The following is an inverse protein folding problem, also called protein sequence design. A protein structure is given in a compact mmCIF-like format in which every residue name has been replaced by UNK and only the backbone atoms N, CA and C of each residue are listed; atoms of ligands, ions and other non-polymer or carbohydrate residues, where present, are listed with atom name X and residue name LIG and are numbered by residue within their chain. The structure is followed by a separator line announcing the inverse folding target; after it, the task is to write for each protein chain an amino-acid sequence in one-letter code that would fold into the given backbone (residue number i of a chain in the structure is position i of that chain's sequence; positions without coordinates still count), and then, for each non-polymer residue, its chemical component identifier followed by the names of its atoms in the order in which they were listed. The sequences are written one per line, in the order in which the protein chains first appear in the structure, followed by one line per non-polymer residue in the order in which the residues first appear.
data_IF_988926550579
#
_entry.id   IF_988926550579
#
_cell.length_a   1.000
_cell.length_b   1.000
_cell.length_c   1.000
_cell.angle_alpha   90.00
_cell.angle_beta   90.00
_cell.angle_gamma   90.00
#
_symmetry.space_group_name_H-M   'P 1'
#
loop_
_entity.id
_entity.type
_entity.pdbx_description
1 polymer ?
#
# COMPACT_ATOMS: atom_id res chain seq x y z
N UNK A 1 -10.13 -32.65 17.95
CA UNK A 1 -10.64 -32.03 16.63
C UNK A 1 -10.55 -30.59 17.04
N UNK A 2 -9.22 -30.02 17.44
CA UNK A 2 -8.51 -28.41 17.88
C UNK A 2 -8.22 -28.11 17.08
N UNK A 3 -7.07 -28.17 16.29
CA UNK A 3 -6.40 -27.94 15.35
C UNK A 3 -6.68 -27.24 14.44
N UNK A 4 -7.99 -27.62 13.52
CA UNK A 4 -7.53 -26.73 12.01
C UNK A 4 -8.33 -25.43 12.29
N UNK A 5 -9.08 -25.13 13.28
CA UNK A 5 -9.77 -24.04 13.45
C UNK A 5 -8.78 -22.85 13.86
N UNK A 6 -7.51 -23.11 14.88
CA UNK A 6 -6.70 -22.46 14.91
C UNK A 6 -6.02 -21.77 14.06
N UNK A 7 -5.75 -22.60 12.98
CA UNK A 7 -4.81 -22.14 11.77
C UNK A 7 -5.96 -21.11 10.81
N UNK A 8 -6.96 -21.66 10.75
CA UNK A 8 -7.72 -20.16 10.02
C UNK A 8 -7.99 -18.98 11.02
N UNK A 9 -8.10 -18.55 11.97
CA UNK A 9 -7.80 -17.71 12.84
C UNK A 9 -6.20 -16.82 13.12
N UNK A 10 -6.04 -17.40 11.88
CA UNK A 10 -4.53 -16.91 11.97
C UNK A 10 -4.14 -16.54 10.77
N UNK A 11 -4.91 -16.82 9.79
CA UNK A 11 -5.01 -16.59 8.43
C UNK A 11 -5.98 -14.72 8.30
N UNK A 12 -6.48 -14.93 9.38
CA UNK A 12 -7.24 -13.00 9.59
C UNK A 12 -6.31 -12.25 10.36
N UNK A 13 -4.77 -12.87 10.22
CA UNK A 13 -3.46 -11.81 10.62
C UNK A 13 -3.74 -10.47 9.74
N UNK A 14 -4.49 -9.31 10.23
CA UNK A 14 -4.77 -8.38 9.77
C UNK A 14 -4.22 -8.05 8.34
N UNK A 15 -5.00 -8.37 7.18
CA UNK A 15 -5.48 -7.53 5.97
C UNK A 15 -5.23 -6.24 6.56
N UNK A 16 -4.34 -5.09 6.06
CA UNK A 16 -3.97 -3.97 6.44
C UNK A 16 -4.65 -3.33 4.73
N UNK A 17 -5.93 -3.10 4.58
CA UNK A 17 -6.26 -2.03 3.80
C UNK A 17 -5.66 -0.73 3.92
N UNK A 18 -4.71 -0.29 3.00
CA UNK A 18 -3.97 0.73 2.74
C UNK A 18 -4.90 1.85 2.04
N UNK A 19 -5.15 2.89 2.57
CA UNK A 19 -5.73 3.81 1.32
C UNK A 19 -4.51 5.36 1.00
N UNK A 20 -3.88 5.44 -0.33
CA UNK A 20 -3.32 6.62 -0.72
C UNK A 20 -4.49 7.61 -1.39
N UNK A 21 -4.22 8.73 -1.05
CA UNK A 21 -5.13 9.72 -1.43
C UNK A 21 -4.13 10.59 -2.52
N UNK A 22 -4.65 10.77 -3.60
CA UNK A 22 -5.08 11.82 -4.45
C UNK A 22 -5.17 12.43 -5.00
N UNK A 23 -5.03 13.49 -5.84
CA UNK A 23 -5.78 14.66 -6.57
C UNK A 23 -6.74 14.08 -7.28
N UNK A 24 -8.07 14.79 -7.73
CA UNK A 24 -8.93 14.08 -8.84
C UNK A 24 -9.09 14.53 -9.89
N UNK A 25 -7.80 15.14 -10.71
CA UNK A 25 -7.14 14.91 -11.69
C UNK A 25 -6.09 13.87 -12.08
N UNK A 26 -6.32 12.89 -11.39
CA UNK A 26 -5.71 11.25 -11.91
C UNK A 26 -6.71 10.78 -12.82
N UNK A 27 -5.88 9.96 -13.84
CA UNK A 27 -6.99 9.07 -14.30
C UNK A 27 -7.10 7.88 -14.09
N UNK A 28 -8.24 7.38 -13.41
CA UNK A 28 -8.33 6.12 -12.48
C UNK A 28 -8.40 4.78 -13.16
N UNK A 29 -8.39 5.22 -14.72
CA UNK A 29 -8.27 3.38 -15.64
C UNK A 29 -6.98 3.47 -15.45
N UNK A 30 -5.84 4.52 -15.16
CA UNK A 30 -4.52 3.29 -15.26
C UNK A 30 -4.29 3.07 -14.05
N UNK A 31 -4.85 3.13 -12.90
CA UNK A 31 -4.19 2.99 -11.64
C UNK A 31 -3.06 4.17 -11.40
N UNK A 32 -2.31 3.23 -10.16
CA UNK A 32 -1.19 3.59 -9.33
C UNK A 32 -0.34 2.94 -10.05
N UNK A 33 1.35 3.16 -10.24
CA UNK A 33 2.34 2.23 -10.27
C UNK A 33 3.68 2.77 -8.88
N UNK A 34 3.96 0.98 -8.04
CA UNK A 34 4.77 1.64 -7.13
C UNK A 34 5.82 1.06 -7.45
N UNK A 35 6.99 1.64 -7.18
CA UNK A 35 8.12 1.36 -7.62
C UNK A 35 9.46 1.15 -6.34
N UNK A 36 9.45 -0.02 -5.72
CA UNK A 36 10.95 0.64 -5.08
C UNK A 36 12.16 0.16 -5.15
N UNK A 37 13.04 1.34 -5.05
CA UNK A 37 14.87 0.68 -5.56
C UNK A 37 14.40 0.50 -6.98
N UNK A 38 15.25 -0.86 -7.18
CA UNK A 38 15.51 -1.55 -8.72
C UNK A 38 14.60 -2.79 -8.72
N UNK A 39 13.37 -2.92 -7.54
CA UNK A 39 12.53 -4.17 -7.82
C UNK A 39 11.65 -3.76 -8.95
N UNK A 40 11.00 -5.15 -9.45
CA UNK A 40 9.90 -4.63 -10.61
C UNK A 40 8.71 -4.37 -9.31
N UNK A 41 8.25 -3.19 -10.44
CA UNK A 41 7.09 -2.68 -10.40
C UNK A 41 5.81 -3.48 -9.62
N UNK A 42 4.68 -2.47 -8.73
CA UNK A 42 3.49 -3.10 -8.73
C UNK A 42 2.76 -2.21 -8.95
N UNK A 43 1.47 -2.43 -9.52
CA UNK A 43 0.64 -2.14 -10.16
C UNK A 43 -1.05 -2.05 -9.00
N UNK A 44 -1.50 -1.15 -8.47
CA UNK A 44 -2.44 -0.97 -7.91
C UNK A 44 -3.60 -0.33 -8.53
N UNK A 45 -5.08 -0.13 -8.59
CA UNK A 45 -6.21 -0.27 -9.01
C UNK A 45 -6.53 0.93 -8.30
N UNK A 46 -6.79 1.89 -9.14
CA UNK A 46 -7.81 3.15 -8.15
C UNK A 46 -9.10 2.45 -7.86
N UNK A 47 -9.65 2.58 -6.37
CA UNK A 47 -10.79 2.17 -5.74
C UNK A 47 -12.49 2.88 -6.28
N UNK A 48 -12.06 4.19 -6.20
CA UNK A 48 -12.97 5.17 -6.07
C UNK A 48 -12.41 6.67 -6.48
N UNK A 49 -12.59 7.56 -7.27
CA UNK A 49 -12.87 8.88 -7.30
C UNK A 49 -13.73 9.52 -7.23
N UNK A 50 -13.64 10.79 -6.54
CA UNK A 50 -15.16 11.80 -6.27
C UNK A 50 -14.25 13.30 -6.68
N UNK A 51 -14.93 13.93 -6.07
CA UNK A 51 -15.03 15.08 -6.75
C UNK A 51 -13.79 15.94 -5.83
N UNK A 52 -13.32 15.26 -4.91
CA UNK A 52 -11.84 15.61 -3.92
C UNK A 52 -11.20 15.18 -4.07
N UNK A 53 -10.84 14.10 -4.21
CA UNK A 53 -9.88 12.48 -4.10
C UNK A 53 -10.57 11.42 -5.29
N UNK A 54 -8.99 11.51 -5.60
CA UNK A 54 -9.28 9.84 -6.13
C UNK A 54 -8.36 9.01 -5.07
N UNK A 55 -8.72 7.77 -4.57
CA UNK A 55 -8.66 6.78 -3.88
C UNK A 55 -7.65 5.88 -4.51
N UNK A 56 -6.48 5.20 -4.17
CA UNK A 56 -6.00 3.93 -4.50
C UNK A 56 -5.85 3.04 -3.41
N UNK A 57 -6.71 2.11 -2.90
CA UNK A 57 -7.03 1.15 -2.38
C UNK A 57 -6.33 -0.06 -2.91
N UNK A 58 -5.76 -0.91 -1.55
CA UNK A 58 -5.25 -2.08 -2.16
C UNK A 58 -4.76 -2.86 -0.44
N UNK A 59 -4.42 -4.02 -0.90
CA UNK A 59 -3.38 -4.94 0.17
C UNK A 59 -1.96 -5.13 -0.27
N UNK A 60 -1.59 -4.43 0.96
CA UNK A 60 -0.20 -4.62 0.52
C UNK A 60 0.33 -6.09 0.35
N UNK A 61 0.47 -6.88 -0.58
CA UNK A 61 0.55 -8.34 -0.55
C UNK A 61 1.91 -8.46 0.09
N UNK A 62 2.17 -9.40 0.48
CA UNK A 62 4.21 -9.52 1.24
C UNK A 62 5.21 -9.30 0.42
N UNK A 63 5.49 -9.57 -0.69
CA UNK A 63 6.21 -9.14 -2.06
C UNK A 63 6.41 -7.35 -1.53
N UNK A 64 5.39 -6.85 -2.06
CA UNK A 64 5.51 -5.20 -1.98
C UNK A 64 5.69 -4.86 -0.15
N UNK A 65 5.29 -5.49 0.44
CA UNK A 65 5.64 -5.44 2.00
C UNK A 65 7.15 -5.37 2.71
N UNK A 66 7.71 -6.05 1.82
CA UNK A 66 8.81 -6.60 2.02
C UNK A 66 9.84 -5.85 1.36
N UNK A 67 9.55 -5.72 0.40
CA UNK A 67 10.57 -4.22 -0.58
C UNK A 67 10.10 -3.33 0.16
N UNK A 68 9.46 -2.75 0.67
CA UNK A 68 8.81 -1.40 1.56
C UNK A 68 9.52 -1.14 2.62
N UNK A 69 9.76 -2.74 3.28
CA UNK A 69 10.43 -2.47 4.78
C UNK A 69 12.09 -2.72 4.75
N UNK A 70 12.45 -3.00 3.75
CA UNK A 70 13.73 -3.44 3.43
C UNK A 70 14.35 -2.17 2.47
N UNK A 71 13.42 -1.40 1.13
CA UNK A 71 14.07 -0.57 0.63
C UNK A 71 14.63 0.65 0.93
N UNK A 72 15.02 1.76 0.46
CA UNK A 72 15.43 3.31 0.64
C UNK A 72 14.16 4.25 -0.17
N UNK A 73 13.97 3.81 -1.32
CA UNK A 73 13.04 4.82 -2.15
C UNK A 73 12.37 4.21 -2.45
N UNK A 74 10.60 4.86 -2.49
CA UNK A 74 9.55 4.15 -3.33
C UNK A 74 9.25 5.31 -4.00
N UNK A 75 8.84 5.10 -5.35
CA UNK A 75 8.45 5.82 -6.19
C UNK A 75 7.17 5.66 -6.39
N UNK A 76 6.37 6.57 -6.31
CA UNK A 76 4.97 6.39 -6.67
C UNK A 76 4.65 6.80 -7.83
N UNK A 77 4.27 6.17 -9.02
CA UNK A 77 4.09 6.11 -10.73
C UNK A 77 2.79 6.41 -11.05
N UNK A 78 1.75 7.73 -11.31
CA UNK A 78 0.68 7.67 -11.95
C UNK A 78 0.31 8.83 -13.47
N UNK A 79 -0.58 8.50 -14.00
CA UNK A 79 -1.10 9.39 -14.82
C UNK A 79 -2.06 10.64 -14.68
N UNK A 80 -1.91 12.25 -15.08
CA UNK A 80 -3.04 12.69 -15.08
C UNK A 80 -3.56 13.19 -15.87
N UNK A 81 -5.05 13.78 -15.62
CA UNK A 81 -6.00 13.94 -17.01
C UNK A 81 -5.68 15.30 -17.77
N UNK A 82 -4.31 15.26 -17.84
CA UNK A 82 -3.79 15.92 -18.98
C UNK A 82 -3.00 15.61 -19.54
N UNK A 83 -2.66 14.19 -19.48
CA UNK A 83 -1.75 13.40 -20.28
C UNK A 83 -0.15 13.04 -19.67
N UNK A 84 -0.38 13.88 -18.20
CA UNK A 84 1.08 14.03 -17.61
C UNK A 84 1.49 12.70 -17.08
N UNK A 85 2.70 12.12 -17.34
CA UNK A 85 2.79 11.12 -16.47
C UNK A 85 3.52 11.48 -15.13
N UNK A 86 3.61 11.70 -13.88
CA UNK A 86 4.30 12.04 -12.92
C UNK A 86 4.62 10.92 -12.05
N UNK A 87 6.13 11.05 -11.36
CA UNK A 87 6.27 10.02 -10.43
C UNK A 87 6.67 11.19 -8.74
N UNK A 88 6.34 10.79 -8.07
CA UNK A 88 6.53 10.75 -6.88
C UNK A 88 7.00 10.11 -5.59
N UNK A 89 8.73 10.42 -5.44
CA UNK A 89 9.70 9.83 -4.71
C UNK A 89 9.21 10.43 -3.06
N UNK A 90 9.17 8.33 -2.89
CA UNK A 90 9.06 8.86 -1.11
C UNK A 90 10.28 8.01 -0.29
N UNK A 91 10.90 8.74 0.54
CA UNK A 91 12.26 7.94 1.30
C UNK A 91 11.36 6.80 2.45
N UNK A 92 11.95 5.73 2.32
CA UNK A 92 11.30 4.44 3.17
C UNK A 92 12.33 4.27 4.20
N UNK A 93 13.19 5.90 5.03
CA UNK A 93 14.02 5.70 6.12
C UNK A 93 12.47 6.01 7.22
N UNK A 94 12.76 4.93 8.24
CA UNK A 94 12.01 5.31 9.59
C UNK A 94 11.34 4.13 8.92
N UNK A 95 10.81 3.15 7.86
CA UNK A 95 9.22 2.98 7.23
C UNK A 95 9.05 1.17 7.93
N UNK A 96 10.17 0.79 8.09
CA UNK A 96 10.02 -0.90 9.10
C UNK A 96 9.95 -0.27 10.41
N UNK A 97 10.15 0.31 11.19
CA UNK A 97 10.32 0.81 12.62
C UNK A 97 9.12 1.25 12.74
N UNK A 98 8.20 2.48 11.88
CA UNK A 98 6.92 2.59 12.12
C UNK A 98 6.09 1.89 11.94
N UNK A 99 6.08 0.53 11.07
CA UNK A 99 5.31 -0.13 10.48
C UNK A 99 5.40 -1.39 11.65
N UNK A 100 6.31 -1.52 12.01
CA UNK A 100 6.35 -2.98 13.16
C UNK A 100 5.95 -2.09 14.42
N UNK A 101 6.28 -1.00 15.19
CA UNK A 101 5.09 -0.15 15.48
C UNK A 101 3.43 -0.10 15.86
N UNK A 102 3.18 -0.08 14.31
CA UNK A 102 1.31 -0.37 13.96
C UNK A 102 1.16 -1.14 14.28
N UNK A 103 1.94 -2.20 14.06
CA UNK A 103 1.64 -4.04 13.97
C UNK A 103 1.52 -4.00 15.83
N UNK A 104 2.00 -3.99 16.73
CA UNK A 104 2.45 -3.97 18.16
C UNK A 104 1.31 -2.50 18.48
N UNK A 105 0.81 -1.62 18.54
CA UNK A 105 -0.60 -1.32 18.83
C UNK A 105 -1.75 -1.53 17.98
N UNK A 106 -1.73 -2.27 16.81
CA UNK A 106 -2.82 -3.04 16.64
C UNK A 106 -3.52 -4.23 17.46
N UNK A 107 -2.48 -4.86 17.55
CA UNK A 107 -2.21 -6.35 18.37
C UNK A 107 -2.84 -6.12 20.12
N UNK A 108 -2.16 -4.75 20.53
CA UNK A 108 -2.63 -3.90 22.09
C UNK A 108 -4.18 -3.77 21.95
N UNK A 109 -4.82 -3.00 20.90
CA UNK A 109 -6.16 -3.00 20.56
C UNK A 109 -7.16 -4.09 20.54
N UNK A 110 -6.30 -4.75 19.98
CA UNK A 110 -7.62 -6.20 19.53
C UNK A 110 -7.38 -7.54 21.18
N UNK A 111 -7.32 -7.20 21.75
CA UNK A 111 -6.74 -7.52 23.77
C UNK A 111 -7.73 -6.96 24.51
#
# INVERSE_FOLDING_TARGET
MGSALRYQESLLSSRLQRIILFSPDVVEQAGIGIKVDDYPSFKLSMSKCDVRVCLASGFLDEPLLTQLKSGKLATIALVRKNSKLMHIPLSLSGFQTAFSELQREHIRKAK
#
